data_IF_625384088476
#
_entry.id   IF_625384088476
#
_cell.length_a   1.000
_cell.length_b   1.000
_cell.length_c   1.000
_cell.angle_alpha   90.00
_cell.angle_beta   90.00
_cell.angle_gamma   90.00
#
_symmetry.space_group_name_H-M   'P 1'
#
loop_
_entity.id
_entity.type
_entity.pdbx_description
1 polymer ?
#
# COMPACT_ATOMS: atom_id res chain seq x y z
N UNK A 1 -13.83 66.28 -32.52
CA UNK A 1 -13.08 65.39 -33.41
C UNK A 1 -12.22 64.25 -32.77
N UNK A 2 -11.57 64.59 -31.83
CA UNK A 2 -10.16 64.17 -30.99
C UNK A 2 -10.93 63.01 -30.31
N UNK A 3 -11.52 62.90 -29.54
CA UNK A 3 -12.40 62.31 -28.72
C UNK A 3 -13.05 60.79 -29.30
N UNK A 4 -13.68 60.93 -30.58
CA UNK A 4 -13.78 59.83 -31.39
C UNK A 4 -12.78 59.00 -32.20
N UNK A 5 -11.22 59.68 -32.39
CA UNK A 5 -10.25 58.97 -33.19
C UNK A 5 -9.29 58.46 -31.56
N UNK A 6 -9.25 58.70 -30.53
CA UNK A 6 -8.55 58.19 -29.32
C UNK A 6 -9.35 56.89 -28.80
N UNK A 7 -10.75 56.83 -28.51
CA UNK A 7 -11.64 55.86 -28.69
C UNK A 7 -11.69 54.44 -29.67
N UNK A 8 -11.14 54.88 -30.70
CA UNK A 8 -10.96 54.23 -32.13
C UNK A 8 -9.45 53.26 -32.01
N UNK A 9 -9.17 54.14 -31.57
CA UNK A 9 -7.65 53.62 -31.58
C UNK A 9 -7.78 52.65 -30.52
N UNK A 10 -7.75 52.97 -29.15
CA UNK A 10 -8.18 52.52 -27.86
C UNK A 10 -8.77 50.55 -28.61
N UNK A 11 -9.85 51.12 -29.25
CA UNK A 11 -10.65 49.72 -29.49
C UNK A 11 -9.82 48.77 -30.34
N UNK A 12 -9.16 49.21 -31.15
CA UNK A 12 -8.26 48.18 -32.10
C UNK A 12 -7.20 47.68 -31.79
N UNK A 13 -6.39 48.81 -30.78
CA UNK A 13 -5.90 48.27 -30.23
C UNK A 13 -5.67 47.38 -29.01
N UNK A 14 -7.16 47.01 -28.28
CA UNK A 14 -7.54 45.66 -27.14
C UNK A 14 -7.98 45.30 -28.27
N UNK A 15 -8.15 45.10 -29.38
CA UNK A 15 -8.47 44.11 -30.30
C UNK A 15 -7.38 43.19 -30.77
N UNK A 16 -6.48 44.11 -31.39
CA UNK A 16 -5.49 43.47 -31.93
C UNK A 16 -4.25 42.77 -30.80
N UNK A 17 -4.50 43.20 -29.22
CA UNK A 17 -3.61 42.80 -28.11
C UNK A 17 -4.44 41.30 -27.89
N UNK A 18 -6.05 41.84 -27.55
CA UNK A 18 -6.33 40.73 -26.48
C UNK A 18 -6.48 39.22 -26.95
N UNK A 19 -6.71 39.13 -28.43
CA UNK A 19 -6.89 37.40 -28.33
C UNK A 19 -5.07 36.68 -28.49
N UNK A 20 -3.78 37.76 -28.29
CA UNK A 20 -2.59 37.23 -27.78
C UNK A 20 -2.29 37.61 -26.14
N UNK A 21 -2.77 37.96 -25.81
CA UNK A 21 -2.90 38.14 -24.50
C UNK A 21 -3.48 36.45 -23.64
N UNK A 22 -4.41 36.69 -23.65
CA UNK A 22 -6.01 35.52 -23.72
C UNK A 22 -5.19 34.51 -23.98
N UNK A 23 -4.76 34.11 -25.32
CA UNK A 23 -3.63 32.88 -25.35
C UNK A 23 -2.50 32.41 -24.43
N UNK A 24 -1.91 33.29 -23.88
CA UNK A 24 -1.16 33.64 -22.92
C UNK A 24 -1.52 33.22 -21.62
N UNK A 25 -2.48 33.67 -21.60
CA UNK A 25 -2.53 33.33 -20.18
C UNK A 25 -3.72 31.96 -20.10
N UNK A 26 -4.34 31.71 -20.86
CA UNK A 26 -5.19 30.16 -21.32
C UNK A 26 -3.82 29.32 -21.24
N UNK A 27 -2.57 29.37 -21.76
CA UNK A 27 -1.18 28.48 -21.76
C UNK A 27 -0.82 28.21 -20.83
N UNK A 28 -0.84 29.21 -20.05
CA UNK A 28 -0.28 29.70 -18.55
C UNK A 28 -1.22 29.08 -17.66
N UNK A 29 -1.98 29.06 -17.38
CA UNK A 29 -3.39 28.14 -16.96
C UNK A 29 -3.20 26.30 -17.51
N UNK A 30 -3.21 26.34 -18.51
CA UNK A 30 -3.48 25.20 -18.84
C UNK A 30 -2.13 24.26 -18.31
N UNK A 31 -0.62 25.19 -18.78
CA UNK A 31 0.63 24.16 -17.87
C UNK A 31 0.56 24.29 -16.42
N UNK A 32 0.03 24.92 -15.42
CA UNK A 32 -0.38 24.97 -14.02
C UNK A 32 -1.44 23.80 -14.00
N UNK A 33 -2.48 23.63 -14.78
CA UNK A 33 -3.20 22.79 -14.42
C UNK A 33 -2.66 21.31 -14.42
N UNK A 34 -1.67 21.36 -15.98
CA UNK A 34 -1.19 19.95 -15.76
C UNK A 34 0.25 19.89 -14.86
N UNK A 35 0.60 20.98 -14.48
CA UNK A 35 1.09 20.98 -13.14
C UNK A 35 1.07 20.15 -11.94
N UNK A 36 -0.20 20.71 -11.52
CA UNK A 36 -0.78 20.03 -10.36
C UNK A 36 -1.71 18.99 -10.67
N UNK A 37 -1.91 18.36 -11.85
CA UNK A 37 -2.54 16.86 -12.37
C UNK A 37 -1.38 16.32 -11.92
N UNK A 38 -0.11 16.24 -12.71
CA UNK A 38 1.17 15.63 -12.46
C UNK A 38 1.12 15.58 -11.34
N UNK A 39 1.39 16.44 -10.01
CA UNK A 39 1.21 16.43 -8.62
C UNK A 39 0.76 15.81 -8.43
N UNK A 40 -1.01 16.06 -8.32
CA UNK A 40 -1.96 14.97 -7.80
C UNK A 40 -1.56 13.89 -7.89
N UNK A 41 -1.09 13.15 -9.11
CA UNK A 41 -0.60 11.80 -9.53
C UNK A 41 0.42 11.53 -9.11
N UNK A 42 1.49 12.01 -8.81
CA UNK A 42 2.94 11.64 -7.72
C UNK A 42 2.27 11.50 -6.49
N UNK A 43 1.27 12.19 -5.77
CA UNK A 43 1.07 12.07 -4.31
C UNK A 43 -0.10 10.87 -4.25
N UNK A 44 -0.55 10.76 -5.03
CA UNK A 44 -1.88 9.53 -5.11
C UNK A 44 -0.62 8.32 -5.67
N UNK A 45 0.04 7.98 -6.47
CA UNK A 45 0.92 6.84 -6.59
C UNK A 45 1.82 6.86 -5.11
N UNK A 46 2.09 7.82 -4.69
CA UNK A 46 3.22 7.56 -3.39
C UNK A 46 2.21 6.98 -2.57
N UNK A 47 1.07 7.43 -2.14
CA UNK A 47 0.06 7.11 -1.21
C UNK A 47 -0.04 5.76 -1.63
N UNK A 48 -0.67 4.95 -2.51
CA UNK A 48 -0.92 3.49 -2.47
C UNK A 48 0.31 2.83 -2.89
N UNK A 49 1.59 3.48 -3.05
CA UNK A 49 2.58 2.65 -2.78
C UNK A 49 2.91 2.44 -1.61
N UNK A 50 3.05 3.57 -1.16
CA UNK A 50 3.10 3.57 1.03
C UNK A 50 2.50 2.61 1.15
N UNK A 51 0.61 2.29 0.91
CA UNK A 51 -0.32 1.69 1.60
C UNK A 51 0.47 0.03 1.22
N UNK A 52 0.98 0.04 -0.08
CA UNK A 52 1.19 -1.38 -0.42
C UNK A 52 2.26 -2.10 0.21
N UNK A 53 3.64 -1.35 0.29
CA UNK A 53 5.01 -1.44 1.31
C UNK A 53 4.24 -1.28 2.44
N UNK A 54 3.54 -1.07 3.38
CA UNK A 54 2.62 -1.25 4.95
C UNK A 54 2.60 -2.79 4.96
N UNK A 55 2.02 -3.40 3.68
CA UNK A 55 1.47 -4.81 4.26
C UNK A 55 2.53 -6.08 3.85
N UNK A 56 4.06 -5.74 3.89
CA UNK A 56 4.59 -7.14 4.20
C UNK A 56 4.18 -8.29 5.19
N UNK A 57 3.99 -9.08 4.99
CA UNK A 57 3.13 -10.09 5.69
C UNK A 57 3.94 -11.42 5.60
N UNK A 58 4.16 -11.84 6.68
CA UNK A 58 4.68 -13.45 6.86
C UNK A 58 3.77 -13.96 7.38
N UNK A 59 3.15 -15.21 6.81
CA UNK A 59 2.24 -16.13 7.97
C UNK A 59 2.08 -17.24 8.31
N UNK A 60 2.41 -17.55 9.40
CA UNK A 60 2.84 -18.90 9.95
C UNK A 60 1.49 -19.81 10.18
N UNK A 61 0.65 -20.76 9.29
CA UNK A 61 -0.10 -21.88 9.12
C UNK A 61 0.21 -23.13 10.29
N UNK A 62 -0.40 -23.22 11.50
CA UNK A 62 -0.51 -23.93 12.82
C UNK A 62 -1.65 -24.45 12.51
N UNK A 63 -1.56 -25.98 13.10
CA UNK A 63 -2.73 -26.80 13.63
C UNK A 63 -4.05 -26.08 14.51
N UNK A 64 -5.02 -26.35 13.76
CA UNK A 64 -6.58 -25.73 15.18
C UNK A 64 -6.41 -25.82 16.58
N UNK A 65 -5.64 -26.74 16.91
CA UNK A 65 -5.97 -27.18 18.07
C UNK A 65 -4.52 -26.80 19.13
N UNK A 66 -3.46 -25.75 18.76
CA UNK A 66 -2.39 -25.63 19.26
C UNK A 66 -3.55 -24.77 20.66
N UNK A 67 -2.78 -25.12 22.05
CA UNK A 67 -2.87 -24.33 23.31
C UNK A 67 -2.70 -23.15 23.09
N UNK A 68 -3.82 -22.53 23.89
CA UNK A 68 -3.08 -20.42 23.55
C UNK A 68 -1.94 -20.07 24.88
N UNK A 69 -1.61 -20.44 25.41
CA UNK A 69 0.06 -20.40 26.14
C UNK A 69 1.01 -20.95 25.36
N UNK A 70 1.34 -21.60 24.38
CA UNK A 70 1.88 -22.15 23.07
C UNK A 70 1.91 -20.77 22.20
N UNK A 71 0.64 -20.14 21.87
CA UNK A 71 0.43 -19.12 20.56
C UNK A 71 0.97 -17.61 21.55
N UNK A 72 0.87 -17.50 22.73
CA UNK A 72 1.63 -16.55 23.23
C UNK A 72 3.08 -17.08 23.24
N UNK A 73 3.36 -17.74 23.58
CA UNK A 73 5.11 -17.89 23.35
C UNK A 73 5.64 -17.97 22.15
N UNK A 74 5.23 -18.56 21.01
CA UNK A 74 5.20 -18.45 20.01
C UNK A 74 5.63 -16.70 19.74
N UNK A 75 4.28 -16.14 19.78
CA UNK A 75 4.22 -14.30 19.58
C UNK A 75 5.27 -13.74 20.33
N UNK A 76 5.37 -14.02 21.76
CA UNK A 76 6.92 -13.70 22.14
C UNK A 76 8.35 -14.03 22.00
N UNK A 77 7.94 -15.27 21.07
CA UNK A 77 9.34 -15.17 20.72
C UNK A 77 9.52 -14.83 19.11
N UNK A 78 8.72 -14.92 18.66
CA UNK A 78 8.67 -13.52 17.05
C UNK A 78 9.24 -12.30 17.57
N UNK A 79 8.78 -11.86 18.34
CA UNK A 79 8.40 -10.46 18.91
C UNK A 79 10.11 -10.49 19.20
N UNK A 80 10.91 -11.17 19.95
CA UNK A 80 12.26 -11.87 20.13
C UNK A 80 13.53 -11.39 18.83
N UNK A 81 12.95 -12.45 18.27
CA UNK A 81 13.52 -12.61 16.63
C UNK A 81 13.98 -11.22 15.73
N UNK A 82 13.08 -10.58 16.01
CA UNK A 82 13.84 -9.40 15.40
C UNK A 82 13.35 -8.19 15.46
N UNK A 83 13.83 -7.48 15.45
CA UNK A 83 13.56 -5.65 15.71
C UNK A 83 12.25 -5.20 14.80
N UNK A 84 12.72 -5.58 13.51
CA UNK A 84 12.23 -5.56 12.67
C UNK A 84 10.39 -5.79 12.34
N UNK A 85 10.04 -6.78 13.27
CA UNK A 85 8.39 -6.41 13.54
C UNK A 85 8.03 -5.87 14.22
N UNK A 86 6.76 -5.73 13.21
CA UNK A 86 5.77 -4.32 13.78
C UNK A 86 4.30 -5.14 14.48
N UNK A 87 3.97 -6.42 14.18
CA UNK A 87 2.67 -6.57 14.54
C UNK A 87 2.90 -7.94 14.37
N UNK A 88 2.10 -8.57 15.46
CA UNK A 88 2.12 -10.12 15.14
C UNK A 88 0.35 -9.92 15.69
N UNK A 89 -0.34 -10.42 14.76
CA UNK A 89 -1.58 -10.74 14.68
C UNK A 89 -1.82 -12.58 14.59
N UNK A 90 -2.65 -12.90 15.57
CA UNK A 90 -3.39 -14.32 15.34
C UNK A 90 -4.96 -14.61 15.14
N UNK A 91 -5.31 -15.36 14.15
CA UNK A 91 -6.49 -15.55 13.78
C UNK A 91 -6.60 -16.62 14.20
N UNK A 92 -7.75 -17.12 14.72
CA UNK A 92 -8.11 -18.49 15.64
C UNK A 92 -8.88 -19.23 14.21
N UNK A 93 -9.66 -20.51 13.95
CA UNK A 93 -10.17 -21.31 13.12
C UNK A 93 -11.22 -20.39 12.97
N UNK A 94 -11.73 -19.80 14.09
CA UNK A 94 -13.39 -19.63 13.82
C UNK A 94 -13.19 -18.07 13.58
N UNK A 95 -12.20 -17.52 13.76
CA UNK A 95 -12.16 -16.16 13.47
C UNK A 95 -11.92 -15.67 11.78
N UNK A 96 -11.45 -17.12 11.25
CA UNK A 96 -11.37 -17.06 10.12
C UNK A 96 -12.32 -17.76 9.16
N UNK A 97 -13.24 -18.32 10.14
CA UNK A 97 -14.30 -18.78 9.28
C UNK A 97 -15.37 -17.65 9.39
N UNK A 98 -15.05 -17.07 10.53
CA UNK A 98 -16.45 -15.96 10.59
C UNK A 98 -15.70 -14.87 9.06
N UNK A 99 -14.80 -14.69 8.92
CA UNK A 99 -14.40 -13.57 7.88
C UNK A 99 -14.43 -14.16 6.65
N UNK A 100 -14.25 -15.61 6.20
CA UNK A 100 -14.42 -16.26 5.35
C UNK A 100 -16.18 -16.26 4.67
N UNK A 101 -16.92 -16.44 6.16
CA UNK A 101 -18.56 -16.43 5.72
C UNK A 101 -18.84 -15.33 5.07
N UNK A 102 -18.19 -14.21 5.78
CA UNK A 102 -18.84 -12.87 5.31
C UNK A 102 -18.24 -12.37 3.98
N UNK A 103 -17.12 -12.64 3.72
CA UNK A 103 -16.48 -12.44 2.35
C UNK A 103 -17.19 -12.64 1.20
N UNK A 104 -17.69 -14.51 1.70
CA UNK A 104 -18.15 -15.38 0.14
C UNK A 104 -20.12 -14.91 0.45
N UNK A 105 -20.43 -14.53 1.44
CA UNK A 105 -21.89 -14.53 1.71
C UNK A 105 -21.65 -16.24 1.98
N UNK A 106 -21.31 -17.03 2.33
CA UNK A 106 -21.63 -18.79 2.42
C UNK A 106 -21.46 -19.22 4.16
N UNK A 107 -22.60 -20.06 4.73
CA UNK A 107 -21.88 -20.58 5.49
C UNK A 107 -21.18 -21.64 5.54
N UNK A 108 -20.11 -21.77 5.47
CA UNK A 108 -19.57 -22.94 6.07
C UNK A 108 -19.86 -24.13 6.77
N UNK A 109 -20.53 -23.80 7.93
CA UNK A 109 -21.23 -24.37 9.20
C UNK A 109 -22.26 -25.21 8.45
N UNK A 110 -22.84 -25.38 7.18
CA UNK A 110 -23.60 -25.76 6.44
C UNK A 110 -23.28 -26.76 5.38
N UNK A 111 -22.02 -26.35 4.44
CA UNK A 111 -21.65 -26.82 4.05
C UNK A 111 -20.39 -28.05 4.61
N UNK A 112 -19.46 -27.60 5.33
CA UNK A 112 -18.74 -28.60 6.44
C UNK A 112 -19.27 -29.19 7.80
N UNK A 113 -19.10 -30.31 8.07
CA UNK A 113 -19.34 -30.51 9.34
C UNK A 113 -18.44 -30.35 10.23
N UNK A 114 -17.34 -29.97 9.97
CA UNK A 114 -16.15 -29.84 10.53
C UNK A 114 -15.67 -27.97 10.22
N UNK A 115 -14.68 -27.18 10.74
CA UNK A 115 -13.77 -26.01 10.48
C UNK A 115 -12.69 -26.92 9.53
N UNK A 116 -12.77 -26.36 8.52
CA UNK A 116 -11.41 -26.70 7.69
C UNK A 116 -10.14 -25.24 7.98
N UNK A 117 -10.55 -24.11 8.88
CA UNK A 117 -9.34 -23.39 8.93
C UNK A 117 -8.15 -23.66 9.52
N UNK A 118 -7.22 -23.39 9.24
CA UNK A 118 -5.90 -23.67 10.31
C UNK A 118 -5.75 -22.48 11.24
N UNK A 119 -5.06 -22.14 12.48
CA UNK A 119 -4.49 -21.57 13.37
C UNK A 119 -3.89 -20.18 12.16
N UNK A 120 -3.99 -19.26 12.20
CA UNK A 120 -3.12 -18.24 11.30
C UNK A 120 -2.57 -17.18 12.11
N UNK A 121 -1.17 -17.60 12.23
CA UNK A 121 -0.36 -16.31 13.18
C UNK A 121 0.41 -15.13 11.90
N UNK A 122 -0.14 -14.28 11.40
CA UNK A 122 0.66 -12.77 10.73
C UNK A 122 1.40 -12.48 11.29
N UNK A 123 2.16 -11.99 10.91
CA UNK A 123 3.86 -11.43 11.35
C UNK A 123 3.66 -9.87 10.16
N UNK A 124 3.41 -9.12 10.63
CA UNK A 124 3.67 -7.20 9.59
C UNK A 124 5.12 -6.92 10.46
N UNK A 125 5.98 -6.32 9.11
CA UNK A 125 6.85 -5.77 9.65
C UNK A 125 7.24 -4.10 9.00
N UNK A 126 8.27 -3.62 9.57
CA UNK A 126 8.78 -2.20 9.28
C UNK A 126 9.23 -2.29 8.28
N UNK A 127 8.90 -1.54 7.12
CA UNK A 127 9.63 -1.68 5.81
C UNK A 127 10.92 -0.95 5.23
N UNK A 128 10.59 0.61 6.55
CA UNK A 128 12.40 0.52 6.58
C UNK A 128 13.66 0.37 6.93
N UNK A 129 13.32 -0.91 7.76
CA UNK A 129 14.28 -1.68 8.34
C UNK A 129 14.37 -3.29 7.49
N UNK A 130 13.45 -3.26 6.51
CA UNK A 130 13.36 -4.91 6.41
C UNK A 130 14.30 -4.91 4.62
N UNK A 131 15.04 -5.58 4.78
CA UNK A 131 15.97 -5.98 3.61
C UNK A 131 15.41 -7.27 3.29
N UNK A 132 16.16 -8.19 1.81
CA UNK A 132 15.37 -9.06 1.22
C UNK A 132 16.68 -10.40 2.10
N UNK A 133 17.36 -10.37 2.65
CA UNK A 133 18.68 -11.29 3.59
C UNK A 133 17.82 -11.17 4.94
N UNK A 134 17.44 -10.13 5.35
CA UNK A 134 16.81 -9.44 6.63
C UNK A 134 15.52 -10.82 6.82
N UNK A 135 14.62 -10.73 5.84
CA UNK A 135 13.55 -11.00 5.34
C UNK A 135 13.07 -12.70 5.01
N UNK A 136 14.28 -13.23 4.48
CA UNK A 136 15.10 -14.71 3.82
C UNK A 136 15.36 -15.28 5.24
N UNK A 137 16.06 -14.69 6.71
CA UNK A 137 16.49 -15.11 7.71
C UNK A 137 15.40 -15.07 8.65
N UNK A 138 14.20 -14.15 8.49
CA UNK A 138 13.80 -14.64 9.42
C UNK A 138 12.36 -15.80 9.01
N UNK A 139 12.51 -15.96 7.94
CA UNK A 139 11.70 -16.98 7.31
C UNK A 139 12.14 -18.56 7.33
N UNK A 140 12.98 -18.71 7.37
CA UNK A 140 13.93 -19.46 7.82
C UNK A 140 14.22 -20.08 9.26
N UNK A 141 14.07 -18.95 10.60
CA UNK A 141 13.68 -19.35 11.82
C UNK A 141 12.62 -19.36 12.33
N UNK A 142 11.22 -19.03 11.38
CA UNK A 142 10.22 -19.54 11.27
C UNK A 142 9.52 -20.53 10.74
N UNK A 143 9.91 -21.33 9.70
CA UNK A 143 9.92 -22.62 9.37
C UNK A 143 10.30 -23.50 10.71
N UNK A 144 11.23 -23.15 11.80
CA UNK A 144 10.91 -24.84 12.72
C UNK A 144 9.33 -24.32 13.50
N UNK A 145 8.89 -23.27 13.02
CA UNK A 145 7.45 -22.74 14.08
C UNK A 145 5.86 -23.84 12.97
N UNK A 146 6.30 -23.16 12.32
CA UNK A 146 5.14 -24.28 11.16
C UNK A 146 5.49 -23.84 9.95
N UNK A 147 4.27 -24.41 8.69
CA UNK A 147 4.07 -24.04 7.63
C UNK A 147 3.83 -22.65 7.16
N UNK A 148 4.89 -21.91 6.57
CA UNK A 148 5.19 -20.36 6.29
C UNK A 148 3.95 -20.01 4.75
N UNK A 149 3.22 -19.57 4.63
CA UNK A 149 2.57 -18.63 3.42
C UNK A 149 3.42 -17.08 3.32
N UNK A 150 3.70 -16.91 2.37
CA UNK A 150 3.80 -15.41 2.07
C UNK A 150 4.11 -15.11 0.69
N UNK A 151 3.46 -14.08 0.13
CA UNK A 151 3.79 -13.66 -1.55
C UNK A 151 4.84 -13.16 -1.97
N UNK A 152 5.89 -14.63 -2.62
CA UNK A 152 7.58 -14.12 -3.08
C UNK A 152 7.51 -13.06 -3.33
N UNK A 153 6.70 -13.35 -4.94
CA UNK A 153 6.47 -12.26 -6.03
C UNK A 153 6.40 -11.01 -5.55
N UNK A 154 5.36 -10.86 -4.77
CA UNK A 154 5.06 -9.14 -4.02
C UNK A 154 5.88 -8.73 -3.45
N UNK A 155 6.52 -9.57 -2.81
CA UNK A 155 7.84 -8.65 -1.44
C UNK A 155 9.01 -8.69 -2.42
N UNK A 156 9.49 -9.30 -3.52
CA UNK A 156 10.62 -9.09 -4.72
C UNK A 156 10.36 -7.45 -4.80
N UNK A 157 8.75 -7.55 -5.28
CA UNK A 157 8.61 -6.03 -6.30
C UNK A 157 8.71 -5.32 -5.48
N UNK A 158 7.90 -4.84 -4.21
CA UNK A 158 8.12 -4.26 -2.84
C UNK A 158 9.94 -3.78 -2.42
N UNK A 159 10.62 -4.82 -2.58
CA UNK A 159 12.38 -4.62 -2.15
C UNK A 159 12.66 -3.89 -3.40
N UNK A 160 12.55 -4.44 -4.83
CA UNK A 160 13.12 -3.82 -6.20
C UNK A 160 12.56 -2.44 -6.32
N UNK A 161 11.28 -1.53 -6.10
CA UNK A 161 10.60 -1.00 -6.10
C UNK A 161 11.29 0.48 -4.91
N UNK A 162 11.51 -0.27 -3.75
CA UNK A 162 12.17 0.31 -2.62
C UNK A 162 13.57 0.67 -3.14
N UNK A 163 14.46 -0.39 -3.86
CA UNK A 163 15.71 0.05 -4.28
C UNK A 163 15.77 1.26 -5.30
N UNK A 164 14.45 1.48 -6.18
CA UNK A 164 14.79 2.34 -7.42
C UNK A 164 14.22 3.73 -6.93
N UNK A 165 13.25 3.95 -6.16
CA UNK A 165 13.25 5.20 -5.23
C UNK A 165 14.29 5.90 -4.65
N UNK A 166 15.11 4.98 -3.80
CA UNK A 166 16.49 5.60 -3.23
C UNK A 166 17.70 5.85 -4.67
N UNK A 167 17.34 5.50 -5.63
CA UNK A 167 18.09 5.99 -6.08
C UNK A 167 17.61 7.51 -6.95
N UNK A 168 16.81 7.61 -7.17
CA UNK A 168 16.00 8.82 -7.80
C UNK A 168 15.60 10.02 -6.95
N UNK A 169 15.89 9.21 -5.55
CA UNK A 169 16.47 11.09 -4.84
C UNK A 169 17.60 11.55 -3.95
#
# INVERSE_FOLDING_TARGET
>A
MSFSYHWSLGQTLFRRKFPSSARVILSVCAATLLGIAALVGYFQAEYIIKGHMDSVTLSIILPPDVPQTEIEGIRSDIYKLSPMVRMVSVRTPDSVKAYFNKQFSVDMGEVLPTNPFPLVISITFYNHMLSWQSFEAMVQQCRNIGEISYRSDYIRAVFNEVQMLRWVG
#
